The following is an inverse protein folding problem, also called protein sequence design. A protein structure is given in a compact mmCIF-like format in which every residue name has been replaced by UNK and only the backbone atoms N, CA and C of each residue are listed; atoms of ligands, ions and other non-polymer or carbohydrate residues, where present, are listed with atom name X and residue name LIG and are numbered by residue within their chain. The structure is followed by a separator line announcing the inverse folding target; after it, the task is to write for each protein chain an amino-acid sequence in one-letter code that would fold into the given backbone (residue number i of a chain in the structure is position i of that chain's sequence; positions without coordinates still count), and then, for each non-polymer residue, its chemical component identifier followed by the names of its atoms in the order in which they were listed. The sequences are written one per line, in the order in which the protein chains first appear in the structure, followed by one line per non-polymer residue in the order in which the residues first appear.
data_IF_910638870001
#
_entry.id   IF_910638870001
#
_cell.length_a   1.000
_cell.length_b   1.000
_cell.length_c   1.000
_cell.angle_alpha   90.00
_cell.angle_beta   90.00
_cell.angle_gamma   90.00
#
_symmetry.space_group_name_H-M   'P 1'
#
loop_
_entity.id
_entity.type
_entity.pdbx_description
1 polymer ?
#
# COMPACT_ATOMS: atom_id res chain seq x y z
N UNK A 1 -15.07 -1.65 -6.50
CA UNK A 1 -14.22 -2.00 -4.89
C UNK A 1 -12.67 -2.86 -5.27
N UNK A 2 -11.59 -2.36 -5.38
CA UNK A 2 -9.93 -2.78 -5.83
C UNK A 2 -9.29 -3.42 -4.57
N UNK A 3 -7.95 -4.29 -4.79
CA UNK A 3 -7.36 -5.05 -4.40
C UNK A 3 -6.01 -4.76 -4.30
N UNK A 4 -5.23 -4.34 -3.17
CA UNK A 4 -3.95 -3.86 -3.26
C UNK A 4 -3.04 -4.26 -1.89
N UNK A 5 -1.94 -4.49 -2.89
CA UNK A 5 -0.77 -5.03 -1.64
C UNK A 5 0.21 -4.26 -1.70
N UNK A 6 0.49 -3.64 -0.19
CA UNK A 6 1.81 -2.66 -0.55
C UNK A 6 2.88 -2.91 -0.17
N UNK A 7 3.77 -2.91 -0.54
CA UNK A 7 5.09 -4.00 -0.75
C UNK A 7 6.18 -2.83 0.18
N UNK A 8 6.61 -3.38 1.24
CA UNK A 8 7.62 -2.58 2.33
C UNK A 8 8.59 -3.43 3.08
N UNK A 9 10.05 -3.40 2.94
CA UNK A 9 10.50 -4.38 3.74
C UNK A 9 9.74 -4.69 5.40
N UNK A 10 9.77 -3.45 5.74
CA UNK A 10 9.21 -3.11 7.05
C UNK A 10 7.69 -3.43 7.31
N UNK A 11 7.05 -3.30 8.18
CA UNK A 11 5.52 -3.10 8.36
C UNK A 11 5.27 -1.77 8.99
N UNK A 12 4.67 -1.28 8.28
CA UNK A 12 4.34 0.35 8.07
C UNK A 12 2.89 0.19 8.16
N UNK A 13 2.47 1.61 8.36
CA UNK A 13 0.64 2.33 8.53
C UNK A 13 0.72 2.52 7.10
N UNK A 14 -0.65 1.76 5.97
CA UNK A 14 -0.51 2.49 4.54
C UNK A 14 -1.90 3.46 4.74
N UNK A 15 -1.32 5.09 3.99
CA UNK A 15 -1.97 5.89 3.99
C UNK A 15 -2.76 6.46 2.75
N UNK A 16 -4.28 6.16 2.47
CA UNK A 16 -4.41 6.81 1.03
C UNK A 16 -5.12 8.35 1.33
N UNK A 17 -4.31 9.38 0.44
CA UNK A 17 -4.31 10.86 1.22
C UNK A 17 -4.05 10.70 2.86
N UNK A 18 -5.18 11.15 3.49
CA UNK A 18 -5.03 11.01 5.11
C UNK A 18 -5.61 9.58 5.58
N UNK A 19 -6.50 9.24 4.66
CA UNK A 19 -7.33 7.80 5.54
C UNK A 19 -6.21 6.74 5.51
N UNK A 20 -6.17 6.05 6.81
CA UNK A 20 -5.37 5.09 7.38
C UNK A 20 -5.85 3.67 6.94
N UNK A 21 -5.19 2.96 6.31
CA UNK A 21 -5.77 1.52 5.57
C UNK A 21 -5.44 0.53 6.19
N UNK A 22 -4.66 0.32 7.65
CA UNK A 22 -4.13 -0.37 8.12
C UNK A 22 -2.62 -0.31 7.88
N UNK A 23 -2.22 -1.70 8.27
CA UNK A 23 -1.11 -2.11 8.26
C UNK A 23 -0.50 -2.82 6.57
N UNK A 24 0.42 -2.48 6.10
CA UNK A 24 0.89 -3.52 5.00
C UNK A 24 1.59 -4.74 4.77
N UNK A 25 1.30 -5.28 6.64
CA UNK A 25 1.71 -6.43 6.90
C UNK A 25 0.59 -7.16 7.90
N UNK A 26 0.52 -8.50 8.03
CA UNK A 26 -0.24 -8.84 8.95
C UNK A 26 0.63 -9.63 10.32
N UNK A 27 0.27 -9.91 11.36
CA UNK A 27 1.49 -10.34 12.59
C UNK A 27 2.71 -11.32 12.24
N UNK A 28 2.11 -12.05 11.08
CA UNK A 28 2.67 -13.52 11.17
C UNK A 28 3.91 -12.79 9.88
N UNK A 29 3.81 -11.27 9.30
CA UNK A 29 4.79 -10.90 8.34
C UNK A 29 4.52 -10.44 7.30
N UNK A 30 3.27 -11.64 6.50
CA UNK A 30 3.02 -12.02 5.33
C UNK A 30 2.18 -10.52 4.89
N UNK A 31 2.17 -9.84 3.33
CA UNK A 31 1.53 -8.81 3.31
C UNK A 31 0.01 -8.82 3.61
N UNK A 32 -0.75 -7.89 3.77
CA UNK A 32 -2.17 -7.89 3.94
C UNK A 32 -2.69 -7.56 2.13
N UNK A 33 -3.45 -8.31 2.14
CA UNK A 33 -4.60 -7.43 0.69
C UNK A 33 -5.69 -6.50 1.25
N UNK A 34 -5.48 -5.36 0.92
CA UNK A 34 -6.25 -4.55 1.23
C UNK A 34 -7.29 -3.96 0.18
N UNK A 35 -8.35 -3.27 0.60
CA UNK A 35 -9.42 -3.31 -0.03
C UNK A 35 -9.69 -1.74 -0.02
N UNK A 36 -9.75 -1.32 -1.30
CA UNK A 36 -9.45 0.11 -1.57
C UNK A 36 -10.58 0.43 -2.91
N UNK A 37 -10.86 1.71 -2.73
CA UNK A 37 -11.58 2.16 -4.32
C UNK A 37 -10.89 2.30 -5.36
N UNK A 38 -12.13 2.00 -6.33
CA UNK A 38 -11.67 1.81 -7.91
C UNK A 38 -11.07 3.47 -8.30
N UNK A 39 -10.25 3.60 -9.12
CA UNK A 39 -10.26 4.67 -9.76
C UNK A 39 -8.39 4.89 -9.05
N UNK A 40 -8.09 6.28 -9.18
CA UNK A 40 -6.75 7.44 -8.92
C UNK A 40 -6.98 7.31 -7.51
N UNK A 41 -5.61 6.61 -6.77
CA UNK A 41 -5.77 6.17 -5.29
C UNK A 41 -4.03 6.92 -5.12
N UNK A 42 -3.65 7.84 -4.48
CA UNK A 42 -2.38 8.05 -3.90
C UNK A 42 -2.06 7.38 -2.54
N UNK A 43 -1.12 6.56 -2.58
CA UNK A 43 -0.69 5.97 -1.48
C UNK A 43 0.88 6.83 -0.96
N UNK A 44 0.96 6.21 0.72
CA UNK A 44 1.92 6.70 1.29
C UNK A 44 1.90 5.57 2.32
N UNK A 45 3.38 6.08 2.99
CA UNK A 45 3.19 5.12 4.37
C UNK A 45 3.72 5.99 5.36
N UNK A 46 3.09 5.29 6.98
CA UNK A 46 3.15 6.33 7.95
C UNK A 46 4.43 6.16 8.01
N UNK A 47 5.04 7.10 9.61
CA UNK A 47 6.67 6.96 10.27
C UNK A 47 7.34 7.51 9.63
N UNK A 48 8.09 7.37 9.25
CA UNK A 48 9.86 8.71 9.27
C UNK A 48 9.31 8.06 7.94
N UNK A 49 9.50 9.29 6.82
CA UNK A 49 10.03 8.89 5.81
C UNK A 49 11.25 8.27 5.30
N UNK A 50 11.76 7.52 5.13
CA UNK A 50 13.07 6.47 5.20
C UNK A 50 13.02 6.06 3.84
N UNK A 51 11.37 5.83 3.03
CA UNK A 51 11.50 5.76 1.52
C UNK A 51 11.23 6.19 0.65
N UNK A 52 11.36 5.36 -1.19
CA UNK A 52 11.50 5.83 -2.35
C UNK A 52 10.20 5.21 -3.01
N UNK A 53 9.41 6.32 -3.57
CA UNK A 53 9.04 7.62 -3.48
C UNK A 53 8.38 7.75 -2.31
N UNK A 54 7.61 9.32 -2.14
CA UNK A 54 7.20 9.52 -0.87
C UNK A 54 5.76 9.18 -1.02
N UNK A 55 5.11 9.17 -2.19
CA UNK A 55 4.16 8.97 -2.24
C UNK A 55 3.55 8.01 -3.65
N UNK A 56 2.75 7.43 -4.17
CA UNK A 56 2.48 6.96 -5.38
C UNK A 56 0.89 7.10 -5.66
N UNK A 57 1.06 7.15 -7.11
CA UNK A 57 -0.71 7.89 -7.52
C UNK A 57 -0.71 6.91 -8.38
N UNK A 58 -1.47 5.69 -8.23
CA UNK A 58 -1.85 4.36 -8.90
C UNK A 58 -3.71 4.63 -9.12
N UNK A 59 -3.81 4.33 -10.51
CA UNK A 59 -4.97 3.55 -10.97
C UNK A 59 -5.48 2.02 -10.33
N UNK A 60 -6.17 2.14 -9.67
CA UNK A 60 -7.54 1.04 -9.10
C UNK A 60 -8.17 -0.05 -10.07
N UNK A 61 -7.63 -0.58 -10.50
CA UNK A 61 -8.75 -1.05 -11.81
C UNK A 61 -8.40 -2.28 -12.00
N UNK A 62 -9.54 -3.69 -12.29
CA UNK A 62 -9.64 -4.78 -12.60
C UNK A 62 -8.55 -5.05 -11.29
N UNK A 63 -8.58 -5.42 -10.59
CA UNK A 63 -7.85 -6.27 -9.43
C UNK A 63 -9.03 -7.08 -8.90
N UNK A 64 -8.42 -8.55 -8.35
CA UNK A 64 -8.99 -8.86 -7.19
C UNK A 64 -8.20 -9.99 -6.38
N UNK A 65 -8.80 -10.99 -5.55
CA UNK A 65 -7.95 -10.76 -4.39
C UNK A 65 -6.91 -11.59 -4.66
N UNK A 66 -7.23 -12.61 -5.84
CA UNK A 66 -5.75 -13.52 -6.27
C UNK A 66 -4.88 -12.78 -7.07
N UNK A 67 -5.24 -11.51 -7.99
CA UNK A 67 -4.29 -10.58 -8.15
C UNK A 67 -4.43 -9.29 -7.80
N UNK A 68 -4.08 -8.68 -7.01
CA UNK A 68 -4.02 -7.43 -6.18
C UNK A 68 -3.30 -6.94 -6.99
N UNK A 69 -3.36 -5.24 -7.10
CA UNK A 69 -2.48 -4.33 -7.46
C UNK A 69 -1.15 -4.33 -6.74
N UNK A 70 -0.16 -4.67 -7.11
CA UNK A 70 1.11 -4.20 -6.02
C UNK A 70 1.64 -2.60 -5.85
N UNK A 71 1.80 -2.01 -4.97
CA UNK A 71 2.24 -1.00 -5.11
C UNK A 71 3.65 -1.14 -4.27
N UNK A 72 4.91 -0.76 -4.60
CA UNK A 72 6.12 -1.24 -4.25
C UNK A 72 7.00 0.13 -3.72
N UNK A 73 7.27 0.19 -2.49
CA UNK A 73 8.21 1.39 -2.07
C UNK A 73 9.50 0.75 -1.60
N UNK A 74 10.39 1.32 -1.85
CA UNK A 74 11.96 1.07 -1.55
C UNK A 74 12.56 1.86 -0.43
N UNK A 75 12.86 1.03 0.56
CA UNK A 75 13.38 1.43 1.69
C UNK A 75 14.86 2.46 1.33
N UNK A 76 15.01 3.37 1.69
CA UNK A 76 16.31 4.46 1.72
C UNK A 76 17.46 3.38 2.61
N UNK A 77 18.65 3.26 1.94
CA UNK A 77 19.72 2.71 3.25
C UNK A 77 20.22 3.70 3.53
#
# INVERSE_FOLDING_TARGET
MGYVIVEFPERREVFIGDDSQGDNREDTGEYRILRVGDGRQTFRLGGPQDYTPPSQTVVVADTTSIQPLRVVFDKNA
#
